data_IF_875025714880
#
_entry.id   IF_875025714880
#
_cell.length_a   1.000
_cell.length_b   1.000
_cell.length_c   1.000
_cell.angle_alpha   90.00
_cell.angle_beta   90.00
_cell.angle_gamma   90.00
#
_symmetry.space_group_name_H-M   'P 1'
#
loop_
_entity.id
_entity.type
_entity.pdbx_description
1 polymer ?
#
# COMPACT_ATOMS: atom_id res chain seq x y z
N UNK A 1 -7.83 4.78 -8.24
CA UNK A 1 -6.64 3.72 -9.11
C UNK A 1 -5.93 4.83 -10.06
N UNK A 2 -6.33 6.25 -10.69
CA UNK A 2 -5.77 6.87 -11.72
C UNK A 2 -4.51 7.50 -10.66
N UNK A 3 -4.26 7.94 -9.17
CA UNK A 3 -3.57 8.37 -8.32
C UNK A 3 -2.57 7.33 -8.04
N UNK A 4 -3.12 6.27 -8.46
CA UNK A 4 -1.98 5.55 -7.28
C UNK A 4 -0.95 4.76 -8.66
N UNK A 5 -1.62 4.96 -9.88
CA UNK A 5 -1.02 4.39 -11.09
C UNK A 5 0.45 5.52 -11.37
N UNK A 6 -0.44 6.91 -11.20
CA UNK A 6 0.55 8.22 -11.73
C UNK A 6 1.54 8.42 -10.19
N UNK A 7 0.84 7.90 -9.69
CA UNK A 7 2.39 7.84 -8.07
C UNK A 7 3.20 6.78 -8.34
N UNK A 8 3.09 6.05 -8.92
CA UNK A 8 4.09 4.65 -9.10
C UNK A 8 4.63 5.19 -10.44
N UNK A 9 4.45 5.66 -11.43
CA UNK A 9 4.90 6.45 -12.71
C UNK A 9 5.87 6.99 -12.10
N UNK A 10 5.50 8.56 -11.35
CA UNK A 10 6.56 9.16 -10.66
C UNK A 10 7.53 8.61 -10.00
N UNK A 11 7.47 7.29 -9.04
CA UNK A 11 8.24 6.76 -8.12
C UNK A 11 9.34 6.28 -9.20
N UNK A 12 8.95 5.51 -10.59
CA UNK A 12 9.91 4.92 -11.54
C UNK A 12 10.61 5.93 -12.21
N UNK A 13 9.92 7.16 -12.71
CA UNK A 13 10.71 8.26 -13.59
C UNK A 13 12.14 8.94 -12.40
N UNK A 14 11.49 8.74 -10.89
CA UNK A 14 12.35 9.24 -9.99
C UNK A 14 13.41 8.15 -9.95
N UNK A 15 13.78 6.99 -10.17
CA UNK A 15 14.33 6.20 -9.55
C UNK A 15 15.60 5.38 -11.09
N UNK A 16 14.35 5.72 -11.94
CA UNK A 16 15.20 5.28 -13.37
C UNK A 16 15.80 6.24 -13.91
N UNK A 17 15.09 7.61 -13.93
CA UNK A 17 15.31 8.44 -14.41
C UNK A 17 14.10 8.65 -16.31
N UNK A 18 13.86 9.98 -16.22
CA UNK A 18 13.49 9.72 -17.64
C UNK A 18 13.45 9.29 -18.98
N UNK A 19 12.48 8.75 -19.59
CA UNK A 19 12.87 7.84 -20.69
C UNK A 19 13.64 8.99 -21.53
N UNK A 20 15.03 8.57 -22.00
CA UNK A 20 16.07 9.32 -22.19
C UNK A 20 16.46 8.28 -23.80
N UNK A 21 17.29 8.66 -24.89
CA UNK A 21 17.43 8.20 -26.34
C UNK A 21 17.24 6.84 -26.66
N UNK A 22 17.57 6.21 -25.67
CA UNK A 22 17.52 4.38 -25.65
C UNK A 22 15.50 3.58 -25.60
N UNK A 23 14.71 4.79 -26.00
CA UNK A 23 13.34 4.57 -26.12
C UNK A 23 12.80 3.50 -25.11
N UNK A 24 11.25 3.46 -25.10
CA UNK A 24 10.70 2.35 -24.08
C UNK A 24 10.69 1.45 -23.84
N UNK A 25 11.60 0.67 -24.48
CA UNK A 25 12.08 -0.79 -24.44
C UNK A 25 13.22 -0.66 -23.66
N UNK A 26 14.09 0.04 -23.51
CA UNK A 26 15.45 0.19 -22.54
C UNK A 26 14.86 0.66 -21.18
N UNK A 27 13.83 1.77 -21.37
CA UNK A 27 13.43 2.20 -19.63
C UNK A 27 12.86 0.83 -19.19
N UNK A 28 11.83 0.11 -19.83
CA UNK A 28 11.11 -0.76 -19.50
C UNK A 28 12.09 -2.04 -18.63
N UNK A 29 13.27 -2.19 -19.45
CA UNK A 29 14.51 -3.22 -19.17
C UNK A 29 15.19 -2.90 -17.90
N UNK A 30 15.21 -1.49 -17.68
CA UNK A 30 15.75 -0.82 -16.55
C UNK A 30 14.59 -0.52 -15.25
N UNK A 31 13.40 -0.47 -15.47
CA UNK A 31 12.52 -0.09 -14.83
C UNK A 31 12.02 -1.53 -14.03
N UNK A 32 12.15 -2.71 -14.76
CA UNK A 32 12.07 -4.23 -14.45
C UNK A 32 13.04 -4.53 -13.06
N UNK A 33 13.93 -3.83 -13.18
CA UNK A 33 15.67 -4.22 -12.78
C UNK A 33 14.73 -3.26 -11.01
N UNK A 34 14.08 -1.91 -10.73
CA UNK A 34 14.00 -1.34 -10.22
C UNK A 34 12.17 -1.71 -9.40
N UNK A 35 11.71 -2.47 -10.15
CA UNK A 35 10.03 -3.13 -9.51
C UNK A 35 9.93 -3.12 -8.35
N UNK A 36 10.55 -4.04 -7.76
CA UNK A 36 11.09 -3.96 -6.26
C UNK A 36 10.74 -2.89 -5.30
N UNK A 37 12.38 -2.11 -5.80
CA UNK A 37 12.12 -0.55 -5.29
C UNK A 37 10.53 -0.12 -5.26
N UNK A 38 9.92 -0.06 -5.93
CA UNK A 38 9.32 0.80 -6.68
C UNK A 38 7.88 0.68 -5.84
N UNK A 39 7.34 -1.16 -5.70
CA UNK A 39 6.69 -1.58 -4.79
C UNK A 39 6.98 -1.60 -3.56
N UNK A 40 8.69 -1.51 -2.80
CA UNK A 40 8.61 -0.97 -1.83
C UNK A 40 7.69 0.41 -1.29
N UNK A 41 8.38 1.49 -1.98
CA UNK A 41 8.14 2.84 -1.92
C UNK A 41 6.54 3.49 -1.84
N UNK A 42 6.01 3.05 -2.62
CA UNK A 42 5.04 3.05 -2.82
C UNK A 42 3.50 2.25 -1.84
N UNK A 43 3.78 1.21 -2.19
CA UNK A 43 3.60 -0.11 -1.11
C UNK A 43 3.23 0.61 0.30
N UNK A 44 4.75 1.07 0.58
CA UNK A 44 4.81 1.54 1.89
C UNK A 44 3.94 3.04 2.11
N UNK A 45 3.94 3.80 1.40
CA UNK A 45 2.45 4.93 1.05
C UNK A 45 1.23 4.54 1.29
N UNK A 46 1.16 3.66 0.53
CA UNK A 46 0.04 2.94 0.40
C UNK A 46 -0.80 2.67 1.70
N UNK A 47 0.09 1.71 2.19
CA UNK A 47 -0.14 0.79 3.56
C UNK A 47 -0.22 1.35 4.60
N UNK A 48 0.73 2.63 4.58
CA UNK A 48 0.50 3.71 5.33
C UNK A 48 -1.02 4.70 5.43
N UNK A 49 -1.51 5.26 4.13
CA UNK A 49 -2.32 5.96 3.84
C UNK A 49 -4.14 4.53 4.40
N UNK A 50 -3.86 3.35 4.09
CA UNK A 50 -4.99 2.50 4.18
C UNK A 50 -4.87 2.42 5.85
N UNK A 51 -4.05 2.31 6.35
CA UNK A 51 -3.91 2.08 8.15
C UNK A 51 -4.50 3.02 8.41
N UNK A 52 -4.44 4.41 8.14
CA UNK A 52 -5.04 5.68 8.83
C UNK A 52 -6.71 5.71 8.61
N UNK A 53 -7.10 5.59 7.06
CA UNK A 53 -8.15 5.48 6.81
C UNK A 53 -8.91 4.08 7.29
N UNK A 54 -8.40 3.11 7.34
CA UNK A 54 -9.39 1.49 8.00
C UNK A 54 -9.14 1.90 9.85
N UNK A 55 -8.17 2.73 10.40
CA UNK A 55 -8.19 3.25 11.53
C UNK A 55 -9.40 4.17 11.89
N UNK A 56 -9.20 5.19 11.44
CA UNK A 56 -10.50 6.35 11.63
C UNK A 56 -11.73 6.28 12.32
N UNK A 57 -12.65 5.17 12.24
CA UNK A 57 -13.92 4.93 12.57
C UNK A 57 -13.91 4.51 14.01
N UNK A 58 -12.48 4.39 14.21
CA UNK A 58 -11.95 3.46 15.82
C UNK A 58 -11.02 4.46 16.55
N UNK A 59 -11.43 4.22 18.01
CA UNK A 59 -10.28 5.13 18.86
C UNK A 59 -9.42 4.57 19.57
N UNK A 60 -8.62 5.08 19.90
CA UNK A 60 -6.93 4.27 20.60
C UNK A 60 -6.48 3.13 19.96
N UNK A 61 -6.69 2.04 20.81
CA UNK A 61 -6.32 0.55 20.17
C UNK A 61 -6.83 -0.15 18.92
N UNK A 62 -8.49 -0.02 18.81
CA UNK A 62 -9.29 -0.71 18.03
C UNK A 62 -8.42 -0.20 16.70
N UNK A 63 -8.61 1.04 16.30
CA UNK A 63 -7.66 1.87 15.53
C UNK A 63 -6.15 1.03 14.96
N UNK A 64 -5.45 1.01 15.75
CA UNK A 64 -4.31 -0.14 15.60
C UNK A 64 -4.56 -1.51 14.96
N UNK A 65 -5.71 -1.88 15.68
CA UNK A 65 -6.01 -3.33 15.11
C UNK A 65 -6.52 -3.67 13.95
N UNK A 66 -7.46 -2.41 13.78
CA UNK A 66 -8.35 -2.36 12.57
C UNK A 66 -6.84 -2.12 10.93
N UNK A 67 -6.30 -1.28 11.55
CA UNK A 67 -4.50 -1.19 10.19
C UNK A 67 -4.03 -2.44 10.34
N UNK A 68 -3.80 -2.93 11.49
CA UNK A 68 -2.91 -4.45 11.42
C UNK A 68 -3.98 -5.67 10.71
N UNK A 69 -5.16 -5.61 11.12
CA UNK A 69 -6.05 -6.46 9.84
C UNK A 69 -5.83 -6.33 8.31
N UNK A 70 -6.24 -5.20 8.18
CA UNK A 70 -6.13 -4.64 6.65
C UNK A 70 -5.10 -4.58 6.04
N UNK A 71 -3.53 -4.83 6.70
CA UNK A 71 -2.40 -5.44 6.62
C UNK A 71 -2.46 -6.69 6.20
N UNK A 72 -2.86 -7.71 6.88
CA UNK A 72 -2.92 -9.37 6.82
C UNK A 72 -3.39 -9.21 5.52
N UNK A 73 -4.98 -8.60 5.44
CA UNK A 73 -5.70 -9.27 4.42
C UNK A 73 -5.32 -8.31 2.99
N UNK A 74 -4.43 -7.35 2.73
CA UNK A 74 -3.41 -6.88 1.96
C UNK A 74 -2.68 -8.18 1.77
N UNK A 75 -2.05 -8.53 2.34
CA UNK A 75 -0.86 -9.09 2.06
C UNK A 75 -1.18 -11.00 1.72
N UNK A 76 -2.14 -11.55 1.82
CA UNK A 76 -3.22 -12.58 1.62
C UNK A 76 -3.77 -12.07 0.42
N UNK A 77 -4.14 -10.86 -0.32
CA UNK A 77 -4.75 -11.13 -1.85
C UNK A 77 -3.58 -10.40 -2.42
N UNK A 78 -2.55 -9.87 -2.18
CA UNK A 78 -0.83 -9.88 -2.63
C UNK A 78 -0.60 -10.88 -3.51
N UNK A 79 -0.10 -12.35 -2.31
CA UNK A 79 0.03 -13.15 -2.30
C UNK A 79 -0.39 -14.34 -3.64
N UNK A 80 -2.03 -14.28 -3.04
CA UNK A 80 -2.83 -14.95 -3.76
C UNK A 80 -2.64 -14.31 -5.45
N UNK A 81 -2.64 -13.12 -5.63
CA UNK A 81 -2.43 -12.20 -6.87
C UNK A 81 -0.84 -13.12 -7.75
N UNK A 82 0.13 -13.20 -6.61
CA UNK A 82 0.99 -13.64 -7.12
C UNK A 82 1.26 -15.23 -7.13
N UNK A 83 0.26 -15.49 -6.73
CA UNK A 83 0.21 -17.08 -7.20
C UNK A 83 -0.68 -17.80 -8.27
N UNK A 84 -1.54 -16.75 -8.31
CA UNK A 84 -2.77 -17.03 -9.68
C UNK A 84 -1.66 -16.26 -11.11
N UNK A 85 -1.51 -15.26 -10.87
CA UNK A 85 -0.38 -14.84 -12.12
C UNK A 85 0.29 -14.64 -12.25
N UNK A 86 1.35 -15.11 -11.39
CA UNK A 86 3.24 -14.76 -11.17
C UNK A 86 3.63 -16.66 -11.40
N UNK A 87 4.70 -16.61 -11.29
CA UNK A 87 5.44 -17.98 -10.93
C UNK A 87 6.59 -18.08 -9.89
N UNK A 88 5.64 -19.00 -9.12
CA UNK A 88 6.00 -19.05 -7.45
C UNK A 88 7.53 -19.18 -7.35
N UNK A 89 8.42 -19.46 -8.50
CA UNK A 89 10.15 -20.19 -8.59
C UNK A 89 10.52 -18.78 -8.59
N UNK A 90 9.98 -17.40 -9.18
CA UNK A 90 10.43 -16.33 -8.88
C UNK A 90 10.55 -15.38 -7.86
N UNK A 91 9.96 -16.18 -6.59
CA UNK A 91 9.64 -15.11 -5.61
C UNK A 91 11.02 -15.27 -4.91
N UNK A 92 11.51 -13.63 -4.90
CA UNK A 92 12.59 -13.71 -3.99
C UNK A 92 12.43 -13.59 -2.22
N UNK A 93 11.57 -14.79 -1.39
CA UNK A 93 10.91 -14.78 -0.13
C UNK A 93 11.99 -13.87 0.50
N UNK A 94 12.95 -13.70 0.58
CA UNK A 94 14.03 -12.85 1.47
C UNK A 94 13.09 -11.21 1.32
N UNK A 95 13.45 -10.89 -0.11
CA UNK A 95 13.21 -9.63 -0.46
C UNK A 95 11.61 -9.19 -0.19
N UNK A 96 10.98 -10.18 -0.81
CA UNK A 96 9.20 -10.16 -0.62
C UNK A 96 8.77 -9.92 0.80
N UNK A 97 9.46 -11.22 1.73
CA UNK A 97 9.14 -10.99 3.39
C UNK A 97 9.55 -9.81 4.31
N UNK A 98 10.76 -9.06 3.61
CA UNK A 98 11.52 -7.56 4.08
C UNK A 98 10.07 -6.84 3.67
N UNK A 99 9.67 -6.68 2.35
CA UNK A 99 8.86 -5.62 1.83
C UNK A 99 7.24 -5.83 2.89
N UNK A 100 7.42 -7.05 3.26
CA UNK A 100 5.98 -7.49 3.61
C UNK A 100 5.89 -6.65 5.12
N UNK A 101 7.27 -6.66 5.86
CA UNK A 101 7.00 -5.94 6.73
C UNK A 101 6.70 -4.58 7.17
N UNK A 102 7.40 -4.20 5.85
CA UNK A 102 7.47 -2.76 5.94
C UNK A 102 6.15 -2.24 5.74
N UNK A 103 5.65 -2.91 4.78
CA UNK A 103 4.09 -2.62 4.16
C UNK A 103 3.24 -2.53 6.00
N UNK A 104 3.28 -3.84 6.48
CA UNK A 104 2.48 -4.13 8.04
C UNK A 104 3.18 -2.73 8.90
N UNK A 105 4.32 -2.40 9.06
CA UNK A 105 4.60 -1.22 10.06
C UNK A 105 3.99 -0.29 9.47
N UNK A 106 4.31 0.52 8.00
CA UNK A 106 3.69 1.38 7.56
C UNK A 106 1.89 1.39 8.23
N UNK A 107 1.02 0.21 7.69
CA UNK A 107 0.21 0.16 8.27
C UNK A 107 -0.61 0.49 9.64
N UNK A 108 0.61 0.18 10.52
CA UNK A 108 0.42 0.36 12.05
C UNK A 108 0.90 1.20 12.60
N UNK A 109 1.41 2.15 11.73
CA UNK A 109 2.09 3.71 11.98
C UNK A 109 0.67 4.38 11.38
N UNK A 110 -0.06 4.05 10.43
CA UNK A 110 -1.55 4.36 9.76
C UNK A 110 -2.48 4.45 10.96
N UNK A 111 -2.20 3.63 11.42
CA UNK A 111 -3.59 3.21 12.25
C UNK A 111 -3.33 4.07 13.84
N UNK A 112 -2.03 3.94 14.08
CA UNK A 112 -1.98 4.85 15.61
C UNK A 112 -1.93 6.68 15.30
N UNK A 113 -1.79 6.84 13.88
CA UNK A 113 -2.06 8.05 13.91
C UNK A 113 -3.93 8.14 13.29
N UNK A 114 -4.10 7.73 13.12
CA UNK A 114 -5.69 7.47 13.37
C UNK A 114 -6.19 7.45 14.27
N UNK A 115 -5.09 6.76 15.41
CA UNK A 115 -6.27 6.49 16.98
C UNK A 115 -5.61 7.90 17.62
N UNK A 116 -4.84 8.79 17.15
CA UNK A 116 -4.96 10.21 17.57
C UNK A 116 -5.81 11.44 17.08
N UNK A 117 -6.76 10.84 16.02
CA UNK A 117 -7.90 11.87 15.30
C UNK A 117 -9.15 11.47 16.36
N UNK A 118 -9.78 12.42 16.53
CA UNK A 118 -11.53 11.86 16.91
C UNK A 118 -12.22 11.25 16.27
N UNK A 119 -12.94 9.97 16.62
CA UNK A 119 -13.42 9.02 15.80
C UNK A 119 -14.33 10.05 14.93
N UNK A 120 -14.35 9.75 13.77
CA UNK A 120 -15.67 9.66 13.25
C UNK A 120 -16.63 9.95 13.25
N UNK A 121 -17.63 10.84 13.53
CA UNK A 121 -18.83 10.17 14.09
C UNK A 121 -19.99 10.69 13.11
N UNK A 122 -20.81 9.31 12.06
CA UNK A 122 -21.55 10.45 11.29
C UNK A 122 -22.66 10.69 11.63
N UNK A 123 -22.67 11.97 11.16
CA UNK A 123 -24.05 12.88 11.49
C UNK A 123 -25.56 11.68 11.53
N UNK A 124 -26.24 11.89 12.60
CA UNK A 124 -27.22 11.17 13.36
C UNK A 124 -28.20 11.34 12.03
N UNK A 125 -28.30 10.78 11.30
CA UNK A 125 -29.89 10.50 10.52
C UNK A 125 -31.23 11.20 11.19
N UNK A 126 -32.02 12.12 10.93
CA UNK A 126 -33.06 12.20 11.12
C UNK A 126 -33.92 11.75 11.33
N UNK A 127 -34.46 10.65 12.42
CA UNK A 127 -35.68 9.66 12.14
C UNK A 127 -36.65 11.07 12.13
N UNK A 128 -37.34 10.37 10.80
CA UNK A 128 -38.50 10.95 10.33
C UNK A 128 -39.56 10.25 11.61
N UNK A 129 -39.88 11.61 12.02
CA UNK A 129 -41.42 11.23 13.27
C UNK A 129 -42.97 10.63 12.10
N UNK A 130 -42.92 9.45 12.52
CA UNK A 130 -43.92 9.10 11.85
C UNK A 130 -45.16 9.06 12.77
#
# INVERSE_FOLDING_TARGET
>A
MLLMAVGSVIVLIVLVGAPTAGGVAAFQHEAASRAESVDLIVGTLVMLLTGWLAGRPFAGRDAIFAAGLMAVVYIVIDLAIVFLFGDPAQIAVGTTGRSYAFKIVAALIGGWLASRTPAFEPEPVPLDEE
#
